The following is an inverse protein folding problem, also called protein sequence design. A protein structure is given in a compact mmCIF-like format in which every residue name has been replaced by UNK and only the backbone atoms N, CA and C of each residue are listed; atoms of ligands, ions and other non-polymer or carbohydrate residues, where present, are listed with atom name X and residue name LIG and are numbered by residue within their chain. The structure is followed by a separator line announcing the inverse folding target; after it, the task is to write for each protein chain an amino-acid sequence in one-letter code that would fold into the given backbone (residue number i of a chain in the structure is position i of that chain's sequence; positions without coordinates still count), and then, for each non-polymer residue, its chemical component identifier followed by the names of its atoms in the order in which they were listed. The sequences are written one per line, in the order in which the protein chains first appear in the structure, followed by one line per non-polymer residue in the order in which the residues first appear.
data_IF_299359839432
#
_entry.id   IF_299359839432
#
_cell.length_a   1.000
_cell.length_b   1.000
_cell.length_c   1.000
_cell.angle_alpha   90.00
_cell.angle_beta   90.00
_cell.angle_gamma   90.00
#
_symmetry.space_group_name_H-M   'P 1'
#
loop_
_entity.id
_entity.type
_entity.pdbx_description
1 polymer ?
#
# COMPACT_ATOMS: atom_id res chain seq x y z
N UNK A 1 10.39 -17.16 18.65
CA UNK A 1 10.14 -16.06 18.96
C UNK A 1 8.32 -16.01 19.49
N UNK A 2 8.22 -15.95 20.93
CA UNK A 2 6.84 -15.98 21.17
C UNK A 2 6.00 -14.35 20.70
N UNK A 3 5.08 -13.88 20.36
CA UNK A 3 4.22 -13.43 19.89
C UNK A 3 3.70 -12.29 21.15
N UNK A 4 3.73 -10.98 21.49
CA UNK A 4 2.96 -10.82 22.64
C UNK A 4 1.71 -10.53 22.35
N UNK A 5 0.83 -10.64 23.47
CA UNK A 5 -0.84 -10.57 23.24
C UNK A 5 -0.80 -8.79 22.80
N UNK A 6 -1.34 -8.65 21.07
CA UNK A 6 -1.60 -7.01 20.86
C UNK A 6 -0.36 -7.10 19.46
N UNK A 7 0.29 -7.97 19.43
CA UNK A 7 1.84 -8.04 18.28
C UNK A 7 0.37 -8.06 16.87
N UNK A 8 0.13 -6.94 15.93
CA UNK A 8 -0.34 -7.06 15.07
C UNK A 8 0.96 -7.88 14.10
N UNK A 9 0.08 -8.56 13.35
CA UNK A 9 1.48 -9.55 12.13
C UNK A 9 2.42 -8.25 11.89
N UNK A 10 3.46 -8.97 12.19
CA UNK A 10 4.78 -8.23 11.71
C UNK A 10 4.54 -8.26 9.79
N UNK A 11 4.69 -7.49 9.16
CA UNK A 11 4.17 -7.22 8.06
C UNK A 11 6.04 -7.04 7.75
N UNK A 12 6.65 -7.85 6.84
CA UNK A 12 8.11 -7.66 6.04
C UNK A 12 7.54 -6.55 4.71
N UNK A 13 8.12 -5.00 5.04
CA UNK A 13 8.12 -3.99 4.42
C UNK A 13 9.38 -4.25 3.33
N UNK A 14 9.78 -3.38 2.40
CA UNK A 14 11.46 -2.64 2.05
C UNK A 14 12.06 -2.67 3.23
N UNK A 15 12.04 -1.73 4.35
CA UNK A 15 12.39 -1.13 5.31
C UNK A 15 13.07 -2.38 6.14
N UNK A 16 12.18 -3.80 6.24
CA UNK A 16 12.57 -4.88 7.08
C UNK A 16 11.29 -4.87 8.15
N UNK A 17 11.23 -5.38 9.10
CA UNK A 17 10.34 -5.46 10.19
C UNK A 17 9.75 -4.30 11.05
N UNK A 18 9.20 -3.08 10.99
CA UNK A 18 9.22 -2.19 11.96
C UNK A 18 7.87 -1.47 12.92
N UNK A 19 8.26 -0.85 13.52
CA UNK A 19 6.72 -1.32 14.45
C UNK A 19 5.42 -0.21 13.91
N UNK A 20 4.55 -0.82 14.11
CA UNK A 20 2.64 0.27 14.06
C UNK A 20 3.18 1.71 13.38
N UNK A 21 3.32 2.17 14.80
CA UNK A 21 3.63 2.95 14.66
C UNK A 21 4.24 4.21 13.79
N UNK A 22 5.70 3.51 12.88
CA UNK A 22 6.70 3.70 12.08
C UNK A 22 5.70 3.63 10.73
N UNK A 23 5.40 2.39 11.05
CA UNK A 23 4.22 1.86 9.76
C UNK A 23 3.52 2.97 9.37
N UNK A 24 2.46 3.33 10.44
CA UNK A 24 1.34 4.31 10.06
C UNK A 24 2.33 5.66 8.97
N UNK A 25 2.83 6.02 9.41
CA UNK A 25 3.11 7.33 8.69
C UNK A 25 3.96 7.19 7.06
N UNK A 26 4.41 5.82 6.65
CA UNK A 26 4.78 5.44 5.61
C UNK A 26 3.79 5.02 4.92
N UNK A 27 2.12 4.37 5.49
CA UNK A 27 1.34 4.17 5.04
C UNK A 27 0.07 5.89 4.72
N UNK A 28 0.39 6.64 4.85
CA UNK A 28 -0.29 7.96 4.94
C UNK A 28 0.54 8.69 3.72
N UNK A 29 1.70 8.17 3.49
CA UNK A 29 2.54 8.69 2.56
C UNK A 29 1.85 7.94 1.33
N UNK A 30 1.59 6.98 1.76
CA UNK A 30 1.41 5.89 -0.07
C UNK A 30 -0.11 5.98 -0.14
N UNK A 31 -0.94 6.54 1.05
CA UNK A 31 -2.19 7.15 0.60
C UNK A 31 -2.35 8.02 -0.41
N UNK A 32 -1.12 9.60 0.22
CA UNK A 32 -1.16 10.94 -0.73
C UNK A 32 -0.71 10.34 -1.91
N UNK A 33 0.35 9.44 -2.06
CA UNK A 33 0.91 9.24 -3.81
C UNK A 33 -0.01 8.72 -4.42
N UNK A 34 -0.91 7.55 -3.90
CA UNK A 34 -2.10 6.80 -4.82
C UNK A 34 -3.42 8.11 -5.30
N UNK A 35 -3.43 8.99 -4.17
CA UNK A 35 -4.36 10.08 -4.43
C UNK A 35 -3.77 11.21 -5.72
N UNK A 36 -2.75 11.30 -5.37
CA UNK A 36 -2.10 12.30 -6.63
C UNK A 36 -1.91 11.69 -8.03
N UNK A 37 -1.74 10.33 -7.69
CA UNK A 37 -1.76 9.58 -8.87
C UNK A 37 -3.23 9.64 -9.84
N UNK A 38 -4.24 9.29 -8.51
CA UNK A 38 -5.67 9.64 -9.56
C UNK A 38 -6.34 11.01 -10.24
N UNK A 39 -5.83 11.71 -9.03
CA UNK A 39 -5.92 13.60 -9.73
C UNK A 39 -5.19 13.72 -11.15
N UNK A 40 -4.02 13.37 -11.17
CA UNK A 40 -3.22 13.92 -12.26
C UNK A 40 -4.30 13.21 -13.21
N UNK A 41 -4.88 11.58 -12.95
CA UNK A 41 -5.08 10.67 -13.74
C UNK A 41 -6.73 11.52 -14.60
N UNK A 42 -7.29 11.63 -13.37
CA UNK A 42 -8.60 12.22 -13.77
C UNK A 42 -8.96 13.59 -14.75
N UNK A 43 -7.83 14.63 -14.45
CA UNK A 43 -7.46 15.63 -15.37
C UNK A 43 -7.44 15.27 -16.64
N UNK A 44 -7.12 14.11 -17.00
CA UNK A 44 -6.81 13.21 -18.69
C UNK A 44 -8.02 12.92 -19.04
N UNK A 45 -8.48 12.09 -18.19
CA UNK A 45 -9.34 11.05 -18.98
C UNK A 45 -10.33 10.62 -18.14
N UNK A 46 -11.60 10.46 -18.40
CA UNK A 46 -12.66 9.30 -17.74
C UNK A 46 -11.97 8.35 -17.40
N UNK A 47 -11.85 8.44 -15.54
CA UNK A 47 -11.59 7.04 -15.24
C UNK A 47 -11.83 6.27 -15.29
N UNK A 48 -11.42 4.50 -15.52
CA UNK A 48 -12.23 3.43 -15.84
C UNK A 48 -11.77 3.13 -14.91
N UNK A 49 -12.62 2.35 -13.76
CA UNK A 49 -12.57 2.14 -12.04
C UNK A 49 -12.58 0.11 -12.46
N UNK A 50 -11.59 -0.01 -12.85
CA UNK A 50 -11.40 -1.89 -13.51
C UNK A 50 -10.50 -2.34 -12.50
N UNK A 51 -10.39 -3.89 -12.22
CA UNK A 51 -9.36 -4.67 -11.02
C UNK A 51 -7.90 -4.38 -11.08
N UNK A 52 -7.64 -3.88 -12.53
CA UNK A 52 -6.82 -4.02 -13.25
C UNK A 52 -6.10 -2.55 -12.29
N UNK A 53 -6.80 -1.84 -12.71
CA UNK A 53 -6.64 0.37 -12.58
C UNK A 53 -6.45 -0.02 -10.77
N UNK A 54 -7.49 -0.90 -9.95
CA UNK A 54 -7.26 -0.56 -8.39
C UNK A 54 -5.77 -1.51 -7.99
N UNK A 55 -5.52 -2.42 -8.56
CA UNK A 55 -4.20 -2.90 -8.38
C UNK A 55 -2.95 -2.26 -8.70
N UNK A 56 -3.06 -1.55 -9.92
CA UNK A 56 -1.82 -0.41 -10.01
C UNK A 56 -2.09 0.67 -9.12
N UNK A 57 -2.97 1.07 -9.00
CA UNK A 57 -3.14 2.39 -7.56
C UNK A 57 -2.95 2.50 -6.70
N UNK A 58 -3.06 0.46 -6.00
CA UNK A 58 -2.68 0.32 -4.87
C UNK A 58 -1.28 0.09 -5.23
N UNK A 59 -0.36 -0.46 -6.13
CA UNK A 59 1.00 -0.73 -6.35
C UNK A 59 1.40 0.68 -6.30
N UNK A 60 1.16 1.72 -6.72
CA UNK A 60 1.34 3.19 -6.87
C UNK A 60 1.69 3.71 -5.51
N UNK A 61 0.64 3.58 -4.35
CA UNK A 61 0.40 4.27 -2.99
C UNK A 61 1.48 3.12 -2.08
N UNK A 62 1.67 1.71 -2.37
CA UNK A 62 1.88 0.90 -1.22
C UNK A 62 3.37 -0.16 -1.55
N UNK A 63 3.33 0.13 -3.40
CA UNK A 63 4.61 -0.82 -3.68
C UNK A 63 5.56 -0.52 -3.09
N UNK A 64 6.48 0.41 -3.01
CA UNK A 64 7.89 0.93 -2.29
C UNK A 64 7.46 0.39 -0.57
N UNK A 65 6.62 0.68 -0.20
CA UNK A 65 6.17 -0.29 1.39
C UNK A 65 6.44 -1.56 1.42
N UNK A 66 5.88 -2.47 0.30
CA UNK A 66 5.38 -3.75 0.86
C UNK A 66 5.49 -4.25 -0.86
N UNK A 67 7.03 -4.58 -1.35
CA UNK A 67 7.58 -4.65 -2.42
C UNK A 67 6.74 -6.07 -3.18
N UNK A 68 6.51 -7.14 -2.29
CA UNK A 68 5.93 -8.43 -2.07
C UNK A 68 4.35 -7.71 -2.58
N UNK A 69 3.44 -7.70 -2.16
CA UNK A 69 2.20 -7.50 -2.00
C UNK A 69 1.56 -6.41 -2.49
N UNK A 70 2.31 -5.18 -2.56
CA UNK A 70 1.53 -3.97 -3.56
C UNK A 70 0.94 -4.38 -4.71
N UNK A 71 -0.30 -3.90 -4.79
CA UNK A 71 -0.62 -4.59 -6.10
C UNK A 71 -0.94 -5.77 -6.99
N UNK A 72 -1.18 -6.73 -5.62
CA UNK A 72 -1.93 -8.23 -5.42
C UNK A 72 -3.08 -8.14 -4.57
N UNK A 73 -3.99 -9.13 -5.03
CA UNK A 73 -5.12 -9.62 -4.46
C UNK A 73 -4.28 -10.52 -3.27
N UNK A 74 -4.99 -10.46 -1.51
CA UNK A 74 -4.36 -11.62 -0.80
C UNK A 74 -4.94 -13.12 -1.66
N UNK A 75 -4.38 -13.57 -2.29
CA UNK A 75 -4.69 -15.44 -2.60
C UNK A 75 -4.47 -15.72 -0.73
N UNK A 76 -5.48 -16.29 -0.93
CA UNK A 76 -6.25 -17.01 0.32
C UNK A 76 -5.31 -18.66 0.06
#
# INVERSE_FOLDING_TARGET
MVKRKGETSYKETAFGIIPRSKLILLEIEGIKMAWDFILKKSEKDKLSLTPEFIKKLHKVGFGWIFPKMGGKYRNM
#
